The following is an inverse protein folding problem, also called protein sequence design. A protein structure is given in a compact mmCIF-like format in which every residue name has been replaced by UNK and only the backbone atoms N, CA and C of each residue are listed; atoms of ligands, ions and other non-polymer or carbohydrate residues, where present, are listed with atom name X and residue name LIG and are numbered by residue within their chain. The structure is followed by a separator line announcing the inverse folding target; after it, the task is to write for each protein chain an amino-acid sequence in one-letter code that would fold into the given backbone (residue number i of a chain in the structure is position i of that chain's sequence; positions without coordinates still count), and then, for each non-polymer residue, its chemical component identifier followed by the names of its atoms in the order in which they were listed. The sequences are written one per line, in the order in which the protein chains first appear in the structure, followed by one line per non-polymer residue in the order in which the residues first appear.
data_IF_914060226204
#
_entry.id   IF_914060226204
#
_cell.length_a   1.000
_cell.length_b   1.000
_cell.length_c   1.000
_cell.angle_alpha   90.00
_cell.angle_beta   90.00
_cell.angle_gamma   90.00
#
_symmetry.space_group_name_H-M   'P 1'
#
loop_
_entity.id
_entity.type
_entity.pdbx_description
1 polymer ?
#
# COMPACT_ATOMS: atom_id res chain seq x y z
N UNK A 1 7.49 0.32 28.68
CA UNK A 1 7.45 -0.25 27.56
C UNK A 1 8.14 0.82 26.76
N UNK A 2 9.30 1.00 26.16
CA UNK A 2 9.82 1.75 24.97
C UNK A 2 8.79 2.03 23.65
N UNK A 3 7.89 2.80 23.80
CA UNK A 3 7.36 3.53 22.62
C UNK A 3 8.20 3.32 21.59
N UNK A 4 7.60 2.09 20.05
CA UNK A 4 8.25 2.00 19.58
C UNK A 4 8.25 3.21 18.23
N UNK A 5 9.06 3.80 18.39
CA UNK A 5 9.84 5.35 17.25
C UNK A 5 9.47 4.90 15.77
N UNK A 6 9.29 3.78 15.13
CA UNK A 6 9.02 3.24 13.93
C UNK A 6 8.41 2.13 13.96
N UNK A 7 8.03 1.35 13.09
CA UNK A 7 7.64 0.05 12.82
C UNK A 7 7.14 -0.12 11.33
N UNK A 8 7.54 -0.91 10.31
CA UNK A 8 7.75 -1.57 9.39
C UNK A 8 7.37 -3.03 9.55
N UNK A 9 6.12 -3.44 9.02
CA UNK A 9 6.13 -5.26 8.97
C UNK A 9 5.71 -5.05 7.52
N UNK A 10 6.14 -6.02 6.82
CA UNK A 10 5.91 -6.89 5.77
C UNK A 10 5.24 -8.33 5.43
N UNK A 11 3.89 -8.78 5.73
CA UNK A 11 3.63 -10.14 5.73
C UNK A 11 3.04 -10.77 4.60
N UNK A 12 3.25 -12.02 4.23
CA UNK A 12 2.77 -12.46 3.08
C UNK A 12 1.56 -13.45 3.44
N UNK A 13 0.79 -14.00 3.01
CA UNK A 13 -0.06 -15.27 3.24
C UNK A 13 -0.31 -16.28 2.46
N UNK A 14 -0.41 -17.33 2.32
CA UNK A 14 -1.23 -18.20 1.61
C UNK A 14 -2.58 -19.25 1.91
N UNK A 15 -3.99 -19.02 1.19
CA UNK A 15 -4.59 -19.45 2.07
C UNK A 15 -4.93 -20.33 1.04
N UNK A 16 -4.98 -21.76 1.58
CA UNK A 16 -5.34 -23.01 0.24
C UNK A 16 -6.79 -23.46 0.34
N UNK A 17 -7.75 -24.03 -0.04
CA UNK A 17 -8.40 -24.67 0.32
C UNK A 17 -8.34 -25.93 0.06
N UNK A 18 -9.59 -26.61 1.65
CA UNK A 18 -9.71 -27.53 1.65
C UNK A 18 -9.96 -28.41 0.90
N UNK A 19 -9.39 -29.57 0.78
CA UNK A 19 -9.37 -30.86 -0.62
C UNK A 19 -9.01 -30.57 -2.01
N UNK A 20 -8.27 -29.46 -1.97
CA UNK A 20 -7.25 -29.46 -3.12
C UNK A 20 -5.95 -29.75 -2.82
N UNK A 21 -5.30 -30.67 -2.99
CA UNK A 21 -3.98 -31.29 -3.25
C UNK A 21 -2.75 -30.31 -3.63
N UNK A 22 -2.39 -29.37 -2.59
CA UNK A 22 -1.68 -28.60 -3.35
C UNK A 22 0.16 -29.20 -2.83
N UNK A 23 1.22 -28.70 -4.00
CA UNK A 23 2.41 -29.10 -3.53
C UNK A 23 2.79 -28.77 -2.69
N UNK A 24 4.14 -29.71 -1.83
CA UNK A 24 4.68 -29.12 -0.95
C UNK A 24 5.57 -28.76 -1.24
N UNK A 25 5.99 -28.73 -2.12
CA UNK A 25 7.44 -28.22 -2.99
C UNK A 25 6.60 -26.69 -3.34
N UNK A 26 5.61 -26.17 -3.79
CA UNK A 26 5.07 -25.07 -3.67
C UNK A 26 4.70 -24.21 -2.13
N UNK A 27 4.22 -24.84 -1.34
CA UNK A 27 4.22 -24.30 -0.06
C UNK A 27 5.40 -24.01 0.53
N UNK A 28 6.29 -25.16 0.75
CA UNK A 28 7.74 -24.66 1.10
C UNK A 28 8.46 -23.81 0.42
N UNK A 29 8.39 -23.51 -1.03
CA UNK A 29 8.78 -22.56 -1.68
C UNK A 29 8.27 -20.91 -0.95
N UNK A 30 6.99 -20.85 -1.04
CA UNK A 30 6.69 -19.89 -0.62
C UNK A 30 6.87 -19.65 0.50
N UNK A 31 6.79 -20.14 1.36
CA UNK A 31 7.21 -20.42 3.10
C UNK A 31 8.70 -19.44 2.94
N UNK A 32 9.77 -20.50 2.19
CA UNK A 32 11.10 -20.05 2.64
C UNK A 32 11.77 -18.89 1.72
N UNK A 33 11.10 -18.57 0.04
CA UNK A 33 11.43 -17.59 -0.11
C UNK A 33 10.22 -15.74 -0.37
N UNK A 34 9.39 -16.64 -0.01
CA UNK A 34 8.27 -15.12 0.26
C UNK A 34 8.12 -14.90 2.22
N UNK A 35 8.43 -15.69 2.54
CA UNK A 35 7.83 -15.77 4.45
C UNK A 35 6.72 -16.07 4.04
N UNK A 36 6.17 -16.26 3.45
CA UNK A 36 4.60 -17.15 3.59
C UNK A 36 3.72 -17.22 4.55
N UNK A 37 3.47 -16.99 5.58
CA UNK A 37 2.62 -18.58 6.28
C UNK A 37 1.31 -19.03 5.53
N UNK A 38 0.79 -20.10 5.35
CA UNK A 38 0.52 -20.80 4.72
C UNK A 38 -0.82 -21.45 5.59
N UNK A 39 -1.52 -21.04 4.99
CA UNK A 39 -3.24 -22.02 5.83
C UNK A 39 -3.91 -22.62 5.01
N UNK A 40 -4.75 -24.05 5.41
CA UNK A 40 -5.72 -24.50 4.66
C UNK A 40 -7.00 -24.25 5.36
N UNK A 41 -8.13 -24.15 4.57
CA UNK A 41 -9.51 -23.83 5.19
C UNK A 41 -10.48 -24.32 4.30
N UNK A 42 -11.14 -24.76 4.95
CA UNK A 42 -13.04 -24.37 4.28
C UNK A 42 -13.12 -23.39 3.96
N UNK A 43 -13.41 -23.22 2.18
CA UNK A 43 -13.96 -21.87 1.94
C UNK A 43 -15.40 -21.71 1.76
N UNK A 44 -16.02 -22.93 2.19
CA UNK A 44 -17.76 -22.45 2.23
C UNK A 44 -18.06 -22.51 3.48
N UNK A 45 -17.36 -22.23 4.75
CA UNK A 45 -17.48 -22.15 5.96
C UNK A 45 -18.00 -20.61 6.15
N UNK A 46 -18.69 -20.26 6.37
CA UNK A 46 -19.64 -18.89 6.38
C UNK A 46 -18.73 -17.57 7.15
N UNK A 47 -17.46 -17.90 7.97
CA UNK A 47 -16.88 -17.35 8.38
C UNK A 47 -15.45 -16.99 8.35
N UNK A 48 -14.92 -17.59 7.07
CA UNK A 48 -13.71 -17.93 6.13
C UNK A 48 -13.07 -16.55 6.13
N UNK A 49 -13.88 -15.26 5.26
CA UNK A 49 -13.63 -14.74 5.12
C UNK A 49 -13.27 -13.73 6.15
N UNK A 50 -13.58 -13.80 6.95
CA UNK A 50 -13.40 -13.13 8.42
C UNK A 50 -11.92 -13.39 9.03
N UNK A 51 -11.76 -14.78 8.94
CA UNK A 51 -10.64 -15.45 9.34
C UNK A 51 -9.65 -14.70 8.79
N UNK A 52 -9.79 -14.36 7.04
CA UNK A 52 -8.95 -13.98 6.46
C UNK A 52 -8.21 -12.71 6.77
N UNK A 53 -9.94 -11.79 7.19
CA UNK A 53 -9.41 -10.49 7.37
C UNK A 53 -9.07 -10.02 8.77
N UNK A 54 -9.08 -11.11 9.48
CA UNK A 54 -8.57 -10.99 11.03
C UNK A 54 -6.96 -11.04 11.26
N UNK A 55 -6.55 -11.75 9.91
CA UNK A 55 -5.08 -11.78 9.78
C UNK A 55 -4.54 -10.74 9.51
N UNK A 56 -4.89 -9.80 7.95
CA UNK A 56 -4.82 -8.80 7.99
C UNK A 56 -4.93 -7.61 8.97
N UNK A 57 -6.17 -7.69 9.84
CA UNK A 57 -5.84 -6.76 10.64
C UNK A 57 -4.67 -7.13 11.65
N UNK A 58 -4.19 -8.13 12.33
CA UNK A 58 -3.23 -8.23 12.83
C UNK A 58 -2.01 -7.53 12.44
N UNK A 59 -1.78 -8.13 11.11
CA UNK A 59 0.14 -7.71 10.46
C UNK A 59 -0.67 -5.48 9.93
N UNK A 60 -1.54 -5.50 10.36
CA UNK A 60 -1.63 -3.93 10.09
C UNK A 60 -1.60 -3.14 11.35
N UNK A 61 -1.36 -3.60 12.24
CA UNK A 61 -1.46 -2.60 13.41
C UNK A 61 -2.83 -2.00 13.74
N UNK A 62 -3.55 -3.26 13.53
CA UNK A 62 -5.48 -2.93 13.53
C UNK A 62 -6.09 -2.23 12.89
N UNK A 63 -5.26 -1.14 11.82
CA UNK A 63 -5.78 -0.34 11.04
C UNK A 63 -6.75 -0.71 9.41
N UNK A 64 -6.40 -1.89 9.07
CA UNK A 64 -7.00 -2.70 8.01
C UNK A 64 -7.62 -3.82 8.88
N UNK A 65 -9.03 -4.55 8.47
CA UNK A 65 -9.58 -4.93 8.28
C UNK A 65 -10.88 -5.18 7.14
N UNK A 66 -10.24 -5.77 6.16
CA UNK A 66 -11.15 -6.01 5.07
C UNK A 66 -11.88 -6.66 5.13
N UNK A 67 -13.37 -7.06 4.42
CA UNK A 67 -13.85 -8.27 4.17
C UNK A 67 -13.69 -8.68 2.69
N UNK A 68 -13.20 -10.32 3.31
CA UNK A 68 -12.71 -10.74 2.02
C UNK A 68 -13.61 -11.73 1.74
N UNK A 69 -14.29 -11.63 0.35
CA UNK A 69 -15.27 -12.77 -0.29
C UNK A 69 -14.68 -13.80 -0.90
N UNK A 70 -14.94 -14.68 -0.35
CA UNK A 70 -14.52 -16.37 -1.38
C UNK A 70 -15.81 -16.41 -2.32
N UNK A 71 -15.60 -16.85 -3.17
CA UNK A 71 -16.55 -17.59 -4.26
C UNK A 71 -15.98 -19.42 -4.56
N UNK A 72 -17.39 -19.37 -4.89
CA UNK A 72 -17.02 -21.27 -4.40
C UNK A 72 -16.75 -21.97 -5.72
N UNK A 73 -15.59 -21.24 -7.06
CA UNK A 73 -14.71 -21.80 -7.40
C UNK A 73 -13.05 -21.37 -6.89
N UNK A 74 -12.83 -20.12 -5.64
CA UNK A 74 -11.55 -19.56 -5.74
C UNK A 74 -11.12 -21.06 -5.32
N UNK A 75 -9.61 -21.49 -5.11
CA UNK A 75 -8.83 -22.41 -4.57
C UNK A 75 -7.80 -22.31 -3.86
N UNK A 76 -7.40 -20.89 -4.18
CA UNK A 76 -6.26 -20.22 -2.96
C UNK A 76 -6.72 -18.73 -3.03
N UNK A 77 -6.28 -18.07 -1.98
CA UNK A 77 -6.08 -16.84 -1.99
C UNK A 77 -4.68 -16.16 -1.55
N UNK A 78 -3.83 -15.31 -2.47
CA UNK A 78 -2.69 -14.68 -1.45
C UNK A 78 -2.95 -13.23 -1.14
N UNK A 79 -2.56 -13.08 -0.15
CA UNK A 79 -2.90 -12.05 0.62
C UNK A 79 -1.45 -11.14 1.19
N UNK A 80 -1.04 -9.85 0.92
CA UNK A 80 -0.17 -9.26 1.04
C UNK A 80 -0.28 -8.69 2.10
N UNK A 81 0.64 -7.69 3.14
CA UNK A 81 0.24 -6.62 4.17
C UNK A 81 1.07 -6.10 4.22
N UNK A 82 1.28 -4.87 4.22
CA UNK A 82 2.34 -3.78 4.48
C UNK A 82 1.67 -2.44 5.35
N UNK A 83 2.83 -2.56 6.06
CA UNK A 83 2.52 -1.39 7.32
C UNK A 83 3.66 -0.47 7.62
N UNK A 84 3.18 0.24 8.05
CA UNK A 84 4.24 0.97 8.23
C UNK A 84 4.14 2.58 9.02
N UNK A 85 4.81 2.73 10.30
CA UNK A 85 4.55 3.47 10.94
C UNK A 85 5.58 4.15 11.42
N UNK A 86 5.88 5.71 11.82
CA UNK A 86 6.85 6.38 12.12
C UNK A 86 6.83 8.02 12.65
N UNK A 87 7.15 8.09 13.70
CA UNK A 87 7.03 9.32 14.38
C UNK A 87 8.14 10.55 13.30
N UNK A 88 7.91 12.11 13.72
CA UNK A 88 8.24 13.01 13.24
C UNK A 88 9.38 12.70 14.16
N UNK A 89 10.87 13.15 13.44
CA UNK A 89 12.11 13.35 14.46
C UNK A 89 11.61 14.60 14.76
N UNK A 90 11.65 15.65 14.60
CA UNK A 90 10.59 16.49 15.17
C UNK A 90 9.31 16.92 15.26
N UNK A 91 8.84 16.47 16.04
CA UNK A 91 7.54 16.57 16.72
C UNK A 91 6.71 18.05 16.24
N UNK A 92 5.53 17.61 15.20
CA UNK A 92 4.52 18.79 15.62
C UNK A 92 4.24 19.47 17.07
N UNK A 93 4.13 20.57 17.08
CA UNK A 93 3.49 21.38 18.42
C UNK A 93 1.63 21.15 18.71
N UNK A 94 1.33 20.42 19.44
CA UNK A 94 -0.57 20.64 19.77
C UNK A 94 -0.63 21.85 19.81
N UNK A 95 0.00 22.97 20.45
CA UNK A 95 -0.19 24.23 20.73
C UNK A 95 -0.10 25.27 19.35
N UNK A 96 0.46 24.87 18.32
CA UNK A 96 0.49 25.31 16.88
C UNK A 96 -0.60 24.92 15.90
N UNK A 97 -1.03 23.57 16.38
CA UNK A 97 -1.75 23.43 15.67
C UNK A 97 -3.31 23.93 15.59
N UNK A 98 -3.89 24.33 14.43
CA UNK A 98 -4.85 25.54 14.42
C UNK A 98 -6.10 24.93 13.22
N UNK A 99 -7.57 24.97 13.17
CA UNK A 99 -8.34 25.31 11.47
C UNK A 99 -7.81 25.70 10.81
N UNK A 100 -7.79 25.33 10.06
CA UNK A 100 -7.79 26.14 8.72
C UNK A 100 -8.61 25.17 7.47
N UNK A 101 -8.42 25.97 6.42
CA UNK A 101 -9.36 25.54 5.33
C UNK A 101 -8.51 24.61 4.08
N UNK A 102 -8.54 23.57 3.80
CA UNK A 102 -8.51 22.61 2.54
C UNK A 102 -8.79 22.37 1.67
N UNK A 103 -9.02 23.66 0.40
CA UNK A 103 -9.14 23.10 -0.76
C UNK A 103 -8.75 22.44 -1.80
N UNK A 104 -9.87 20.93 -1.80
CA UNK A 104 -9.16 20.29 -2.90
C UNK A 104 -9.66 20.44 -4.23
N UNK A 105 -8.72 19.61 -5.18
CA UNK A 105 -8.53 19.59 -6.64
C UNK A 105 -9.93 20.00 -6.94
N UNK A 106 -11.02 19.62 -6.92
CA UNK A 106 -12.26 19.77 -6.99
C UNK A 106 -12.67 21.16 -6.77
N UNK A 107 -12.01 21.66 -6.16
CA UNK A 107 -12.99 22.99 -5.37
C UNK A 107 -13.69 22.79 -3.92
N UNK A 108 -13.84 22.03 -3.90
CA UNK A 108 -14.33 21.41 -2.20
C UNK A 108 -13.47 22.18 -1.08
N UNK A 109 -14.19 22.63 -0.26
CA UNK A 109 -13.47 23.11 1.02
C UNK A 109 -13.75 22.59 2.29
N UNK A 110 -12.81 22.33 3.10
CA UNK A 110 -12.56 21.15 4.18
C UNK A 110 -12.34 21.45 5.47
N UNK A 111 -13.01 22.05 6.73
CA UNK A 111 -11.91 22.78 7.68
C UNK A 111 -11.29 21.29 8.08
N UNK A 112 -10.17 21.48 8.25
CA UNK A 112 -9.53 20.71 9.57
C UNK A 112 -8.30 21.52 10.07
N UNK A 113 -7.87 20.38 11.37
CA UNK A 113 -6.56 20.95 11.88
C UNK A 113 -5.28 21.02 10.68
N UNK A 114 -4.26 22.13 11.03
CA UNK A 114 -2.92 22.44 10.27
C UNK A 114 -1.89 22.26 11.19
N UNK A 115 -0.95 21.68 10.81
CA UNK A 115 0.49 21.00 11.38
C UNK A 115 0.91 22.72 11.05
N UNK A 116 1.32 23.67 11.99
CA UNK A 116 2.38 24.50 11.60
C UNK A 116 3.84 24.38 12.38
N UNK A 117 5.28 24.64 11.42
CA UNK A 117 6.48 24.61 11.81
C UNK A 117 6.61 25.56 11.06
N UNK A 118 8.06 26.07 11.42
CA UNK A 118 9.18 26.51 10.61
C UNK A 118 10.40 25.91 11.17
N UNK A 119 11.10 24.95 9.58
CA UNK A 119 11.84 24.24 10.13
C UNK A 119 13.08 24.49 8.91
N UNK A 120 14.66 24.41 8.96
CA UNK A 120 15.27 24.12 8.29
C UNK A 120 15.05 22.79 7.06
N UNK A 121 15.42 22.39 5.73
CA UNK A 121 15.21 21.39 5.14
C UNK A 121 15.91 21.41 4.01
N UNK A 122 15.63 19.97 3.50
CA UNK A 122 16.04 20.21 1.73
C UNK A 122 14.96 20.35 1.41
N UNK A 123 15.03 21.48 0.06
CA UNK A 123 13.63 21.57 -1.02
C UNK A 123 14.04 21.46 -2.00
N UNK A 124 13.53 21.09 -3.19
CA UNK A 124 13.49 21.45 -4.69
C UNK A 124 12.73 22.41 -4.79
N UNK A 125 13.16 23.58 -6.10
CA UNK A 125 12.51 24.33 -6.35
C UNK A 125 12.36 24.53 -8.03
N UNK A 126 11.10 23.84 -8.52
CA UNK A 126 11.25 23.52 -10.06
C UNK A 126 10.31 24.78 -10.64
N UNK A 127 9.91 24.60 -12.07
CA UNK A 127 9.04 24.97 -12.60
C UNK A 127 7.76 24.16 -12.58
N UNK A 128 6.80 24.76 -12.25
CA UNK A 128 5.47 23.67 -11.92
C UNK A 128 5.30 23.31 -11.03
N UNK A 129 6.50 23.00 -9.76
CA UNK A 129 6.07 22.31 -8.52
C UNK A 129 7.43 22.70 -7.73
N UNK A 130 7.10 22.07 -6.61
CA UNK A 130 8.23 22.50 -5.01
C UNK A 130 8.02 20.95 -4.21
N UNK A 131 8.94 20.56 -3.93
CA UNK A 131 9.53 18.90 -3.24
C UNK A 131 10.05 19.91 -2.00
N UNK A 132 9.64 18.98 -0.92
CA UNK A 132 10.19 19.41 0.45
C UNK A 132 10.00 17.95 1.24
N UNK A 133 11.01 17.86 2.19
CA UNK A 133 10.86 16.59 2.97
C UNK A 133 10.84 16.74 4.51
N UNK A 134 9.92 16.10 5.37
CA UNK A 134 10.30 16.09 6.87
C UNK A 134 10.72 14.79 7.53
N UNK A 135 12.26 14.47 8.22
CA UNK A 135 12.51 13.87 8.51
C UNK A 135 11.79 13.01 9.61
N UNK A 136 11.44 11.53 9.62
CA UNK A 136 11.34 10.84 10.45
C UNK A 136 11.67 10.02 11.17
N UNK A 137 11.32 9.07 12.28
CA UNK A 137 12.47 8.53 13.10
C UNK A 137 12.75 6.87 12.35
N UNK A 138 13.84 6.48 12.51
CA UNK A 138 14.10 5.12 11.76
C UNK A 138 15.07 5.85 10.31
N UNK A 139 15.55 6.51 10.28
CA UNK A 139 16.04 7.20 8.75
C UNK A 139 14.89 7.53 7.74
N UNK A 140 13.45 7.42 7.47
CA UNK A 140 12.28 7.68 6.97
C UNK A 140 12.07 8.98 6.14
N UNK A 141 11.69 9.23 5.60
CA UNK A 141 11.67 10.69 5.34
C UNK A 141 10.44 10.55 4.44
N UNK A 142 9.34 11.94 5.05
CA UNK A 142 8.57 12.17 4.35
C UNK A 142 8.30 13.04 3.28
N UNK A 143 8.18 12.61 1.98
CA UNK A 143 8.10 14.15 0.93
C UNK A 143 6.67 14.47 0.64
N UNK A 144 7.13 16.08 0.46
CA UNK A 144 5.54 16.84 0.33
C UNK A 144 5.81 17.29 -0.93
N UNK A 145 4.89 16.62 -2.11
CA UNK A 145 5.17 17.43 -3.50
C UNK A 145 3.86 18.16 -3.71
N UNK A 146 4.28 19.62 -4.08
CA UNK A 146 3.51 20.43 -4.39
C UNK A 146 3.33 21.20 -5.68
N UNK A 147 2.19 21.29 -6.37
CA UNK A 147 2.08 21.83 -7.46
C UNK A 147 2.00 23.66 -7.17
N UNK A 148 2.54 23.81 -8.53
CA UNK A 148 2.38 25.53 -8.48
C UNK A 148 0.89 25.84 -8.52
N UNK A 149 0.66 26.85 -8.25
CA UNK A 149 -0.64 27.35 -8.61
C UNK A 149 -1.23 27.27 -9.69
N UNK A 150 -2.29 26.81 -10.22
CA UNK A 150 -2.73 25.99 -11.66
C UNK A 150 -1.99 25.31 -12.47
N UNK A 151 -1.16 24.11 -11.47
CA UNK A 151 -1.09 22.69 -11.98
C UNK A 151 -1.61 22.07 -11.16
N UNK A 152 -1.63 21.03 -11.68
CA UNK A 152 -2.88 20.01 -11.50
C UNK A 152 -1.83 18.00 -11.39
N UNK A 153 -1.68 17.79 -10.06
CA UNK A 153 -1.22 16.43 -9.38
C UNK A 153 -0.85 15.55 -11.22
N UNK A 154 -2.04 15.66 -11.07
CA UNK A 154 -2.18 14.25 -12.33
C UNK A 154 -1.29 14.95 -13.60
N UNK A 155 -1.10 16.10 -14.23
CA UNK A 155 -0.19 16.77 -15.37
C UNK A 155 1.15 16.68 -14.75
N UNK A 156 1.61 16.32 -13.60
CA UNK A 156 2.73 16.40 -12.92
C UNK A 156 3.71 14.59 -12.90
N UNK A 157 2.54 13.88 -12.47
CA UNK A 157 2.89 12.81 -12.82
C UNK A 157 2.52 12.08 -13.90
N UNK A 158 1.64 12.51 -15.14
CA UNK A 158 2.33 12.00 -16.71
C UNK A 158 3.22 12.56 -17.20
N UNK A 159 4.19 14.00 -16.79
CA UNK A 159 5.34 13.85 -17.59
C UNK A 159 6.56 13.21 -17.08
N UNK A 160 7.62 13.88 -16.16
CA UNK A 160 8.60 13.26 -16.09
C UNK A 160 8.83 11.88 -15.18
N UNK A 161 7.65 11.82 -14.29
CA UNK A 161 7.06 10.21 -13.81
C UNK A 161 7.53 10.77 -12.22
N UNK A 162 7.06 9.90 -11.39
CA UNK A 162 7.15 9.83 -10.13
C UNK A 162 9.03 9.77 -9.16
N UNK A 163 9.54 8.77 -10.26
CA UNK A 163 11.10 8.79 -9.59
C UNK A 163 11.79 10.05 -9.92
N UNK A 164 11.66 10.81 -11.13
CA UNK A 164 12.26 12.19 -11.29
C UNK A 164 11.74 13.46 -10.23
N UNK A 165 10.23 13.34 -10.15
CA UNK A 165 9.42 13.99 -9.42
C UNK A 165 10.30 14.22 -8.09
N UNK A 166 10.75 12.79 -7.32
CA UNK A 166 11.27 12.74 -5.83
C UNK A 166 12.85 12.68 -5.79
N UNK A 167 13.40 13.07 -7.46
CA UNK A 167 15.03 13.20 -6.99
C UNK A 167 15.31 14.63 -6.34
N UNK A 168 16.17 14.22 -5.31
CA UNK A 168 16.78 15.50 -4.46
C UNK A 168 18.36 15.65 -4.57
N UNK A 169 18.67 15.63 -5.87
CA UNK A 169 20.01 16.03 -6.34
C UNK A 169 19.74 17.57 -6.65
N UNK A 170 19.19 18.38 -6.88
CA UNK A 170 19.31 19.61 -7.01
C UNK A 170 18.73 20.49 -5.47
N UNK A 171 18.21 19.52 -4.30
CA UNK A 171 17.78 19.76 -3.48
C UNK A 171 18.42 21.09 -2.41
N UNK A 172 18.21 22.19 -2.20
CA UNK A 172 18.94 23.19 -1.60
C UNK A 172 18.63 23.32 -0.22
N UNK A 173 19.18 23.78 1.20
CA UNK A 173 18.56 23.92 2.49
C UNK A 173 18.19 25.53 2.34
N UNK A 174 17.04 24.97 2.88
CA UNK A 174 16.04 26.13 3.02
C UNK A 174 15.64 26.29 4.56
N UNK A 175 15.06 27.62 4.79
CA UNK A 175 14.11 27.60 6.03
C UNK A 175 12.83 27.64 5.05
N UNK A 176 11.71 26.87 5.76
CA UNK A 176 10.67 26.44 4.83
C UNK A 176 9.55 26.31 6.25
N UNK A 177 8.63 27.02 5.51
CA UNK A 177 7.46 27.72 6.63
C UNK A 177 6.11 26.43 6.38
N UNK A 178 6.06 25.71 7.06
CA UNK A 178 5.15 24.31 7.27
C UNK A 178 4.02 24.50 7.25
N UNK A 179 2.76 23.48 6.80
CA UNK A 179 1.42 23.99 7.09
C UNK A 179 0.68 22.24 6.25
N UNK A 180 0.08 21.49 7.02
CA UNK A 180 0.65 20.52 6.68
C UNK A 180 -1.46 20.16 7.32
N UNK A 181 -1.79 20.14 6.71
CA UNK A 181 -3.31 19.28 7.03
C UNK A 181 -3.38 17.69 7.39
N UNK A 182 -3.92 17.66 8.54
CA UNK A 182 -3.98 16.34 9.48
C UNK A 182 -5.11 15.57 8.58
N UNK A 183 -4.56 14.21 7.70
CA UNK A 183 -5.40 13.46 6.96
C UNK A 183 -5.99 12.04 7.00
N UNK A 184 -6.65 12.09 6.92
CA UNK A 184 -6.68 10.19 6.89
C UNK A 184 -7.48 10.21 5.28
N UNK A 185 -6.48 9.15 4.59
CA UNK A 185 -6.72 8.92 3.11
C UNK A 185 -7.22 6.98 3.05
N UNK A 186 -8.23 6.53 2.79
CA UNK A 186 -8.79 5.30 2.27
C UNK A 186 -9.16 4.90 1.04
N UNK A 187 -8.76 4.09 0.23
CA UNK A 187 -8.69 4.10 -1.09
C UNK A 187 -8.68 2.72 -1.04
N UNK A 188 -9.27 2.43 -2.19
CA UNK A 188 -9.49 0.94 -2.57
C UNK A 188 -9.29 1.01 -4.41
N UNK A 189 -8.55 -0.24 -4.81
CA UNK A 189 -7.92 -0.36 -6.27
C UNK A 189 -8.05 -1.52 -6.84
N UNK A 190 -8.96 -1.64 -7.87
CA UNK A 190 -8.15 -3.29 -8.81
C UNK A 190 -7.14 -2.65 -9.31
N UNK A 191 -6.32 -3.61 -9.05
CA UNK A 191 -4.93 -3.70 -9.53
C UNK A 191 -4.71 -4.53 -10.19
N UNK A 192 -5.94 -5.76 -11.25
CA UNK A 192 -5.64 -6.26 -12.40
C UNK A 192 -5.46 -6.10 -13.55
N UNK A 193 -5.82 -4.43 -14.23
CA UNK A 193 -5.61 -3.95 -15.09
C UNK A 193 -4.22 -3.33 -14.60
N UNK A 194 -3.68 -2.60 -13.73
CA UNK A 194 -2.63 -2.10 -13.59
C UNK A 194 -0.83 -3.22 -13.83
N UNK A 195 -1.78 -4.80 -13.05
CA UNK A 195 -0.59 -6.13 -13.22
C UNK A 195 -0.52 -6.22 -14.90
N UNK A 196 -1.91 -6.21 -15.61
CA UNK A 196 -1.43 -6.46 -16.90
C UNK A 196 -0.52 -5.32 -17.43
N UNK A 197 -0.88 -4.23 -17.41
CA UNK A 197 -0.03 -2.91 -17.93
C UNK A 197 1.15 -3.29 -17.64
N UNK A 198 1.73 -3.46 -16.56
CA UNK A 198 2.96 -4.30 -16.29
C UNK A 198 3.58 -5.33 -16.67
N UNK A 199 2.70 -6.48 -17.39
CA UNK A 199 3.12 -7.68 -18.21
C UNK A 199 2.59 -8.88 -17.71
N UNK A 200 1.86 -8.68 -16.71
CA UNK A 200 1.15 -10.09 -16.05
C UNK A 200 0.14 -10.13 -16.67
N UNK A 201 0.35 -10.83 -17.94
CA UNK A 201 -1.15 -10.92 -18.32
C UNK A 201 -1.95 -12.20 -18.20
N UNK A 202 -0.73 -13.65 -18.57
CA UNK A 202 -0.65 -14.70 -18.55
C UNK A 202 -1.67 -15.25 -17.58
N UNK A 203 -1.60 -14.92 -16.46
CA UNK A 203 -1.57 -15.88 -15.20
C UNK A 203 -3.73 -15.02 -14.98
N UNK A 204 -4.04 -14.07 -15.78
CA UNK A 204 -5.40 -13.57 -15.82
C UNK A 204 -5.94 -14.29 -16.92
N UNK A 205 -5.30 -14.91 -17.25
CA UNK A 205 -6.05 -15.27 -18.78
C UNK A 205 -5.99 -17.54 -18.71
N UNK A 206 -7.71 -17.27 -18.17
CA UNK A 206 -8.21 -18.68 -18.15
C UNK A 206 -7.36 -19.71 -19.16
N UNK A 207 -7.01 -19.59 -20.23
CA UNK A 207 -6.50 -20.19 -21.42
C UNK A 207 -4.91 -20.61 -21.25
N UNK A 208 -4.45 -19.23 -20.84
CA UNK A 208 -3.46 -19.14 -21.22
C UNK A 208 -2.38 -19.07 -19.79
N UNK A 209 -3.22 -19.10 -17.97
CA UNK A 209 -2.68 -19.26 -17.08
C UNK A 209 -1.71 -20.66 -16.75
N UNK A 210 -0.88 -21.10 -16.79
CA UNK A 210 -0.12 -21.89 -16.20
C UNK A 210 0.40 -22.18 -14.35
N UNK A 211 -0.60 -22.58 -13.94
CA UNK A 211 -0.15 -23.09 -12.29
C UNK A 211 -0.03 -23.95 -11.99
N UNK A 212 0.33 -25.11 -13.09
CA UNK A 212 0.83 -26.54 -13.02
C UNK A 212 1.47 -27.06 -11.87
N UNK A 213 2.75 -25.67 -11.41
CA UNK A 213 3.55 -26.29 -10.13
C UNK A 213 2.54 -26.06 -9.39
N UNK A 214 1.21 -25.63 -8.77
CA UNK A 214 0.76 -25.14 -7.67
C UNK A 214 -0.12 -26.66 -7.22
N UNK A 215 -0.81 -27.35 -7.62
CA UNK A 215 -1.46 -28.32 -7.64
C UNK A 215 -2.03 -29.36 -9.39
N UNK A 216 -2.33 -30.62 -9.17
CA UNK A 216 -2.69 -31.01 -10.21
C UNK A 216 -3.94 -30.34 -10.56
N UNK A 217 -3.96 -29.32 -11.21
CA UNK A 217 -4.62 -28.76 -12.26
C UNK A 217 -6.26 -29.26 -13.04
N UNK A 218 -5.96 -30.63 -13.01
CA UNK A 218 -6.38 -31.52 -13.82
C UNK A 218 -7.78 -31.80 -13.23
N UNK A 219 -7.49 -31.84 -12.50
CA UNK A 219 -8.13 -31.91 -11.10
C UNK A 219 -9.46 -31.02 -10.52
N UNK A 220 -9.27 -29.79 -11.09
CA UNK A 220 -10.03 -28.62 -10.41
C UNK A 220 -10.97 -28.71 -11.55
N UNK A 221 -12.08 -28.05 -10.76
CA UNK A 221 -13.79 -27.87 -11.69
C UNK A 221 -13.12 -26.87 -12.86
N UNK A 222 -13.26 -27.52 -14.08
CA UNK A 222 -12.65 -26.69 -14.82
C UNK A 222 -11.44 -27.39 -15.67
N UNK A 223 -10.53 -27.42 -15.21
CA UNK A 223 -9.08 -27.85 -15.44
C UNK A 223 -8.21 -27.50 -15.53
N UNK A 224 -8.30 -25.90 -15.04
CA UNK A 224 -7.69 -24.49 -15.23
C UNK A 224 -7.51 -23.51 -13.50
N UNK A 225 -6.64 -22.92 -13.44
CA UNK A 225 -6.43 -21.96 -12.60
C UNK A 225 -6.13 -20.83 -13.12
N UNK A 226 -6.54 -19.52 -12.73
CA UNK A 226 -6.16 -18.29 -12.90
C UNK A 226 -6.42 -17.46 -12.16
N UNK A 227 -5.69 -16.52 -11.85
CA UNK A 227 -5.79 -15.38 -10.97
C UNK A 227 -6.96 -14.41 -11.33
N UNK A 228 -7.94 -14.02 -10.43
CA UNK A 228 -9.12 -12.51 -10.86
C UNK A 228 -9.11 -11.50 -9.39
#
# INVERSE_FOLDING_TARGET
QEEKRCSVYLANSLWMREGVDFYDSFTQRAAEQFYAECYTLDFAAPDVGKTVGRWAHGHTGGLLQPEIVLKDNDIFVLLNTVFFQANWVDAFSASATEMADFTAQQGQTLSCPFLHAVRSGKAVMAEGWNLASLPMEGGWQMFFLLPDEGESIDSLLAGPGLAALLNTDAAQYRQIEWSIPKFAVKGEIDLVPVLQRAGVERAFCADEADFSNLCDVSQLPGGAAYLS
#
